data_IF_653743753657
#
_entry.id   IF_653743753657
#
_cell.length_a   1.000
_cell.length_b   1.000
_cell.length_c   1.000
_cell.angle_alpha   90.00
_cell.angle_beta   90.00
_cell.angle_gamma   90.00
#
_symmetry.space_group_name_H-M   'P 1'
#
loop_
_entity.id
_entity.type
_entity.pdbx_description
1 polymer ?
#
# COMPACT_ATOMS: atom_id res chain seq x y z
N UNK A 1 -5.94 28.18 46.01
CA UNK A 1 -5.72 27.69 47.20
C UNK A 1 -6.27 26.09 46.56
N UNK A 2 -4.67 25.67 46.72
CA UNK A 2 -4.90 24.48 46.03
C UNK A 2 -4.69 23.15 46.75
N UNK A 3 -4.57 21.83 46.30
CA UNK A 3 -5.13 20.56 47.18
C UNK A 3 -3.99 19.45 46.23
N UNK A 4 -3.00 19.35 46.23
CA UNK A 4 -2.02 18.46 46.12
C UNK A 4 -2.58 17.60 46.25
N UNK A 5 -2.60 15.85 45.81
CA UNK A 5 -2.75 15.01 46.69
C UNK A 5 -1.56 13.66 45.26
N UNK A 6 -0.59 13.48 46.02
CA UNK A 6 0.80 12.83 45.73
C UNK A 6 0.43 11.39 46.25
N UNK A 7 0.39 10.55 45.10
CA UNK A 7 0.13 9.27 46.03
C UNK A 7 1.29 8.41 45.39
N UNK A 8 2.16 8.08 46.55
CA UNK A 8 3.35 6.96 45.98
C UNK A 8 2.80 5.44 46.19
N UNK A 9 3.40 4.88 45.45
CA UNK A 9 3.33 3.27 45.52
C UNK A 9 4.52 2.79 44.95
N UNK A 10 5.40 1.68 45.69
CA UNK A 10 6.15 1.31 46.38
C UNK A 10 6.46 -0.31 45.26
N UNK A 11 7.80 -0.33 44.82
CA UNK A 11 8.43 -1.42 43.71
C UNK A 11 8.19 -2.51 45.49
N UNK A 12 8.35 -3.53 44.42
CA UNK A 12 8.19 -5.00 45.20
C UNK A 12 8.78 -5.95 44.36
N UNK A 13 10.56 -5.86 44.23
CA UNK A 13 11.45 -7.34 44.09
C UNK A 13 10.69 -8.80 44.69
N UNK A 14 11.01 -9.39 43.93
CA UNK A 14 10.99 -11.26 44.52
C UNK A 14 12.01 -11.78 42.87
N UNK A 15 13.04 -12.56 43.64
CA UNK A 15 14.02 -13.03 43.16
C UNK A 15 13.88 -14.40 43.66
N UNK A 16 14.73 -15.59 43.47
CA UNK A 16 14.47 -16.49 43.44
C UNK A 16 14.52 -17.82 42.55
N UNK A 17 15.07 -18.57 42.05
CA UNK A 17 16.52 -19.60 42.21
C UNK A 17 16.95 -20.46 41.68
N UNK A 18 17.86 -20.68 41.34
CA UNK A 18 18.73 -21.66 40.10
C UNK A 18 18.12 -22.76 40.85
N UNK A 19 18.12 -24.31 40.19
CA UNK A 19 18.26 -25.43 40.31
C UNK A 19 18.95 -26.21 39.26
N UNK A 20 20.65 -26.69 39.45
CA UNK A 20 21.41 -27.49 38.73
C UNK A 20 20.83 -28.93 39.78
N UNK A 21 20.89 -30.07 38.80
CA UNK A 21 21.55 -31.49 38.85
C UNK A 21 21.68 -32.50 37.82
N UNK A 22 22.57 -32.99 37.98
CA UNK A 22 23.17 -33.79 36.86
C UNK A 22 23.05 -35.23 36.42
N UNK A 23 23.05 -35.77 34.98
CA UNK A 23 23.77 -36.96 34.87
C UNK A 23 23.31 -38.44 34.89
N UNK A 24 22.53 -38.78 34.20
CA UNK A 24 23.15 -40.30 33.52
C UNK A 24 23.15 -40.55 32.14
N UNK A 25 23.77 -41.13 31.50
CA UNK A 25 24.30 -42.01 30.33
C UNK A 25 23.84 -43.65 30.44
N UNK A 26 23.11 -43.91 29.51
CA UNK A 26 23.26 -45.43 29.12
C UNK A 26 22.77 -45.94 27.94
N UNK A 27 24.06 -46.41 27.46
CA UNK A 27 24.32 -46.70 25.78
C UNK A 27 23.22 -47.53 25.61
N UNK A 28 22.90 -47.81 23.90
CA UNK A 28 23.05 -49.09 23.73
C UNK A 28 21.12 -49.56 22.76
N UNK A 29 21.55 -49.30 21.42
CA UNK A 29 20.64 -50.60 20.83
C UNK A 29 20.74 -49.69 19.15
N UNK A 30 20.81 -50.89 18.39
CA UNK A 30 20.89 -50.30 17.18
C UNK A 30 19.46 -51.04 16.76
N UNK A 31 19.08 -49.71 15.97
CA UNK A 31 17.37 -50.10 15.16
C UNK A 31 17.56 -49.76 13.78
N UNK A 32 17.48 -50.57 12.91
CA UNK A 32 17.20 -50.68 11.63
C UNK A 32 16.89 -49.27 10.83
N UNK A 33 17.78 -48.88 9.72
CA UNK A 33 17.01 -47.99 9.01
C UNK A 33 16.08 -48.61 7.94
N UNK A 34 14.77 -48.29 8.61
CA UNK A 34 13.62 -47.97 7.05
C UNK A 34 14.06 -46.70 6.23
N UNK A 35 14.59 -47.36 5.06
CA UNK A 35 14.44 -46.11 4.27
C UNK A 35 12.95 -46.00 3.77
N UNK A 36 12.43 -44.53 4.18
CA UNK A 36 11.03 -44.01 3.41
C UNK A 36 11.75 -43.40 2.57
N UNK A 37 11.12 -43.73 1.58
CA UNK A 37 10.93 -43.27 -0.09
C UNK A 37 10.08 -41.90 -0.04
N UNK A 38 10.84 -40.75 -0.39
CA UNK A 38 10.05 -39.58 0.12
C UNK A 38 9.29 -39.07 -1.00
N UNK A 39 7.98 -38.80 -0.68
CA UNK A 39 6.78 -38.38 -2.02
C UNK A 39 7.64 -37.34 -2.41
N UNK A 40 7.35 -37.12 -3.79
CA UNK A 40 7.55 -36.18 -4.39
C UNK A 40 7.38 -34.83 -3.74
N UNK A 41 8.12 -34.07 -3.25
CA UNK A 41 7.37 -31.99 -2.51
C UNK A 41 6.31 -31.69 -3.76
N UNK A 42 5.34 -31.30 -4.03
CA UNK A 42 4.17 -31.03 -4.85
C UNK A 42 5.06 -29.66 -5.27
N UNK A 43 5.21 -29.68 -6.39
CA UNK A 43 5.64 -28.46 -6.84
C UNK A 43 4.50 -27.50 -6.56
N UNK A 44 5.23 -26.11 -5.64
CA UNK A 44 4.64 -25.17 -5.85
C UNK A 44 4.73 -24.34 -6.71
N UNK A 45 3.75 -24.13 -7.78
CA UNK A 45 3.53 -23.86 -8.88
C UNK A 45 3.84 -22.06 -8.57
N UNK A 46 4.90 -21.87 -8.82
CA UNK A 46 5.12 -20.58 -8.51
C UNK A 46 4.53 -19.47 -9.19
N UNK A 47 3.60 -18.69 -8.88
CA UNK A 47 3.33 -17.57 -9.80
C UNK A 47 3.99 -16.52 -10.62
N UNK A 48 3.99 -17.06 -11.77
CA UNK A 48 5.00 -16.25 -12.66
C UNK A 48 4.81 -14.66 -12.93
N UNK A 49 5.63 -13.98 -12.31
CA UNK A 49 5.19 -12.15 -12.56
C UNK A 49 5.83 -12.63 -14.31
N UNK A 50 5.35 -11.34 -14.82
CA UNK A 50 5.14 -10.48 -16.32
C UNK A 50 6.53 -9.83 -16.13
N UNK A 51 7.43 -9.59 -16.76
CA UNK A 51 8.31 -8.24 -16.82
C UNK A 51 7.90 -7.29 -16.64
N UNK A 52 8.58 -6.06 -15.96
CA UNK A 52 8.19 -5.21 -15.58
C UNK A 52 8.19 -4.13 -16.67
N UNK A 53 7.20 -3.60 -17.08
CA UNK A 53 6.86 -2.40 -18.29
C UNK A 53 6.66 -0.93 -17.17
N UNK A 54 7.68 0.16 -18.07
CA UNK A 54 7.69 1.25 -17.46
C UNK A 54 6.29 1.94 -17.88
N UNK A 55 5.47 3.04 -17.24
CA UNK A 55 4.80 3.52 -17.68
C UNK A 55 5.00 5.21 -17.40
N UNK A 56 6.48 5.52 -17.67
CA UNK A 56 6.62 7.04 -18.32
C UNK A 56 8.12 6.87 -18.66
N UNK A 57 8.35 7.02 -19.61
CA UNK A 57 9.70 6.84 -20.17
C UNK A 57 9.97 7.90 -20.87
N UNK A 58 11.31 8.83 -20.32
CA UNK A 58 11.79 9.90 -20.59
C UNK A 58 10.73 10.99 -20.61
N UNK A 59 10.22 11.49 -22.03
CA UNK A 59 9.40 12.74 -21.26
C UNK A 59 8.00 12.58 -22.12
N UNK A 60 7.98 10.84 -21.93
CA UNK A 60 6.25 10.62 -22.81
C UNK A 60 5.13 10.25 -21.95
N UNK A 61 4.40 10.77 -21.87
CA UNK A 61 3.10 10.57 -20.89
C UNK A 61 2.25 9.50 -21.47
N UNK A 62 2.69 8.88 -22.84
CA UNK A 62 1.78 7.86 -23.77
C UNK A 62 1.01 6.69 -23.30
N UNK A 63 1.37 6.19 -22.30
CA UNK A 63 0.85 5.38 -21.22
C UNK A 63 -0.12 6.13 -20.42
N UNK A 64 -0.75 7.21 -20.44
CA UNK A 64 -1.55 8.05 -19.13
C UNK A 64 -2.73 8.94 -20.26
N UNK A 65 -3.29 8.91 -19.52
CA UNK A 65 -5.25 9.95 -20.28
C UNK A 65 -5.45 10.50 -19.07
N UNK A 66 -6.15 11.82 -18.99
CA UNK A 66 -7.35 11.82 -18.08
C UNK A 66 -8.24 11.60 -17.93
N UNK A 67 -8.44 11.68 -16.62
CA UNK A 67 -9.91 10.74 -16.49
C UNK A 67 -11.05 11.05 -17.09
N UNK A 68 -11.97 10.49 -17.49
CA UNK A 68 -12.68 10.33 -18.45
C UNK A 68 -12.19 11.56 -19.99
N UNK A 69 -11.15 11.89 -20.20
CA UNK A 69 -10.53 12.11 -21.16
C UNK A 69 -9.26 11.58 -22.34
N UNK A 70 -9.40 12.12 -23.24
CA UNK A 70 -8.73 10.90 -24.51
C UNK A 70 -7.12 11.27 -24.11
N UNK A 71 -6.46 12.66 -23.59
CA UNK A 71 -5.59 13.51 -23.63
C UNK A 71 -4.90 13.57 -22.03
N UNK A 72 -3.94 13.62 -22.13
CA UNK A 72 -3.33 13.90 -20.65
C UNK A 72 -3.50 15.66 -20.67
N UNK A 73 -4.60 16.08 -18.89
CA UNK A 73 -4.69 17.55 -18.60
C UNK A 73 -3.58 18.14 -18.68
N UNK A 74 -3.33 19.30 -19.28
CA UNK A 74 -2.34 20.47 -18.80
C UNK A 74 -2.34 20.60 -17.42
N UNK A 75 -0.86 20.74 -16.80
CA UNK A 75 -0.24 20.53 -16.02
C UNK A 75 0.55 19.07 -15.37
N UNK A 76 0.19 18.29 -15.94
CA UNK A 76 0.85 17.03 -15.55
C UNK A 76 2.03 17.55 -16.81
N UNK A 77 3.32 17.09 -16.53
CA UNK A 77 4.49 16.53 -17.21
C UNK A 77 4.86 16.01 -16.92
N UNK A 78 6.29 15.22 -18.12
CA UNK A 78 7.00 14.56 -17.85
C UNK A 78 8.67 14.78 -18.42
N UNK A 79 9.61 14.96 -17.73
CA UNK A 79 11.26 14.98 -17.82
C UNK A 79 11.69 14.47 -17.17
N UNK A 80 13.08 13.29 -18.04
CA UNK A 80 13.49 12.44 -18.05
C UNK A 80 13.31 11.02 -17.05
N UNK A 81 11.95 10.77 -17.19
CA UNK A 81 11.48 10.04 -16.31
C UNK A 81 10.40 10.43 -15.35
N UNK A 82 10.61 11.78 -14.80
CA UNK A 82 9.71 11.85 -14.20
C UNK A 82 8.88 12.58 -14.39
N UNK A 83 7.73 12.19 -13.80
CA UNK A 83 5.97 12.01 -14.43
C UNK A 83 5.95 13.50 -12.84
N UNK A 84 5.43 14.91 -13.25
CA UNK A 84 4.83 15.82 -12.17
C UNK A 84 3.97 16.68 -12.39
N UNK A 85 3.28 17.12 -11.33
CA UNK A 85 2.90 18.20 -11.45
C UNK A 85 2.95 19.33 -9.96
N UNK A 86 2.56 20.56 -10.35
CA UNK A 86 3.06 21.30 -9.26
C UNK A 86 1.80 22.75 -8.89
N UNK A 87 0.55 22.25 -9.42
CA UNK A 87 -0.60 23.08 -9.16
C UNK A 87 -1.76 21.74 -8.95
N UNK A 88 -3.04 22.46 -8.53
CA UNK A 88 -4.24 21.33 -9.00
C UNK A 88 -4.13 21.16 -9.98
N UNK A 89 -4.93 20.10 -10.53
CA UNK A 89 -5.24 19.51 -12.11
C UNK A 89 -5.67 18.39 -11.98
N UNK A 90 -6.64 18.13 -13.29
CA UNK A 90 -7.08 16.94 -12.99
C UNK A 90 -6.45 15.42 -13.08
N UNK A 91 -6.96 14.43 -12.63
CA UNK A 91 -6.73 13.46 -12.35
C UNK A 91 -5.96 12.32 -13.62
N UNK A 92 -5.36 11.36 -13.54
CA UNK A 92 -4.22 11.42 -14.70
C UNK A 92 -5.23 9.62 -14.28
N UNK A 93 -5.11 8.52 -15.78
CA UNK A 93 -5.26 7.26 -15.64
C UNK A 93 -4.32 6.81 -16.57
N UNK A 94 -4.19 5.46 -16.56
CA UNK A 94 -3.40 4.52 -16.86
C UNK A 94 -4.47 4.44 -18.49
N UNK A 95 -4.08 4.46 -19.91
CA UNK A 95 -4.70 3.84 -20.97
C UNK A 95 -4.90 2.47 -20.85
N UNK A 96 -4.20 1.58 -20.41
CA UNK A 96 -4.46 0.09 -20.15
C UNK A 96 -5.10 -0.05 -18.56
N UNK A 97 -5.83 -0.96 -18.72
CA UNK A 97 -6.21 -1.67 -17.28
C UNK A 97 -5.18 -2.88 -16.59
N UNK A 98 -5.57 -2.82 -15.81
CA UNK A 98 -5.09 -4.03 -14.78
C UNK A 98 -5.63 -4.59 -13.93
N UNK A 99 -5.39 -6.01 -14.03
CA UNK A 99 -6.36 -6.88 -13.21
C UNK A 99 -5.67 -7.47 -12.12
N UNK A 100 -4.29 -8.31 -12.15
CA UNK A 100 -3.82 -8.78 -11.33
C UNK A 100 -2.52 -8.09 -11.65
N UNK A 101 -2.16 -7.30 -10.48
CA UNK A 101 -0.73 -6.55 -11.21
C UNK A 101 -0.03 -6.34 -9.60
N UNK A 102 1.30 -6.43 -9.81
CA UNK A 102 2.48 -5.11 -9.03
C UNK A 102 2.53 -4.07 -9.32
N UNK A 103 2.69 -3.22 -8.89
CA UNK A 103 2.82 -1.58 -9.55
C UNK A 103 4.14 -0.85 -8.22
N UNK A 104 5.04 -0.63 -8.76
CA UNK A 104 6.16 -0.25 -8.05
C UNK A 104 6.54 1.49 -8.92
N UNK A 105 6.53 2.63 -7.67
CA UNK A 105 6.72 3.60 -8.14
C UNK A 105 7.97 4.54 -6.80
N UNK A 106 8.01 5.45 -7.27
CA UNK A 106 8.69 6.43 -6.40
C UNK A 106 8.13 7.53 -6.00
N UNK A 107 7.91 7.92 -5.41
CA UNK A 107 7.09 9.75 -5.05
C UNK A 107 7.41 10.43 -3.81
N UNK A 108 7.87 11.88 -4.37
CA UNK A 108 7.96 13.34 -3.78
C UNK A 108 6.59 14.12 -3.59
N UNK A 109 6.26 14.34 -2.01
CA UNK A 109 5.47 15.09 -2.40
C UNK A 109 6.01 16.73 -1.62
N UNK A 110 5.37 17.69 -1.74
CA UNK A 110 5.86 18.71 -0.90
C UNK A 110 4.91 19.21 0.49
N UNK A 111 5.51 20.19 1.15
CA UNK A 111 4.88 20.51 2.71
C UNK A 111 3.37 20.42 2.48
N UNK A 112 2.82 19.60 3.50
CA UNK A 112 1.00 19.69 3.47
C UNK A 112 0.52 18.38 2.15
N UNK A 113 1.15 18.49 1.22
CA UNK A 113 0.67 17.57 0.36
C UNK A 113 0.02 16.68 0.65
N UNK A 114 -1.30 16.55 -0.66
CA UNK A 114 -2.05 15.23 -0.15
C UNK A 114 -2.16 14.86 -1.86
N UNK A 115 -2.58 12.98 -1.78
CA UNK A 115 -2.72 12.74 -3.31
C UNK A 115 -2.45 11.19 -2.72
N UNK A 116 -3.53 10.62 -3.98
CA UNK A 116 -3.29 9.37 -4.12
C UNK A 116 -3.07 8.41 -5.50
N UNK A 117 -3.04 7.23 -5.02
CA UNK A 117 -3.17 6.23 -6.24
C UNK A 117 -4.22 5.29 -6.06
N UNK A 118 -5.01 5.25 -7.04
CA UNK A 118 -5.97 4.51 -7.02
C UNK A 118 -6.08 3.02 -8.33
N UNK A 119 -6.19 2.27 -7.50
CA UNK A 119 -6.27 1.17 -8.53
C UNK A 119 -7.32 0.33 -8.68
N UNK A 120 -7.40 -0.44 -9.63
CA UNK A 120 -8.88 -0.80 -10.53
C UNK A 120 -9.89 0.12 -10.24
N UNK A 121 -9.44 1.25 -10.75
CA UNK A 121 -10.83 2.68 -10.97
C UNK A 121 -11.27 2.15 -12.20
N UNK A 122 -12.35 3.11 -12.24
CA UNK A 122 -13.08 2.83 -13.56
C UNK A 122 -13.85 3.81 -13.75
N UNK A 123 -14.98 4.04 -14.78
CA UNK A 123 -14.86 5.34 -15.25
C UNK A 123 -16.65 5.37 -15.50
N UNK A 124 -16.86 4.76 -14.56
CA UNK A 124 -18.15 4.96 -14.04
C UNK A 124 -19.20 5.93 -13.67
N UNK A 125 -18.91 6.48 -12.55
CA UNK A 125 -18.92 7.76 -12.41
C UNK A 125 -17.72 9.03 -12.21
N UNK A 126 -18.60 10.06 -12.18
CA UNK A 126 -17.68 11.53 -12.18
C UNK A 126 -16.20 11.88 -11.22
N UNK A 127 -15.76 10.37 -10.58
CA UNK A 127 -14.83 10.72 -9.78
C UNK A 127 -14.27 9.13 -9.85
N UNK A 128 -13.04 9.08 -9.78
CA UNK A 128 -12.09 7.99 -9.76
C UNK A 128 -12.42 7.29 -8.61
N UNK A 129 -12.25 7.70 -7.60
CA UNK A 129 -12.04 7.20 -6.08
C UNK A 129 -13.81 6.78 -5.85
N UNK A 130 -14.83 7.24 -6.23
CA UNK A 130 -16.00 6.35 -6.30
C UNK A 130 -16.17 4.43 -6.85
N UNK A 131 -14.76 4.63 -7.16
CA UNK A 131 -14.82 2.96 -7.87
C UNK A 131 -13.37 2.12 -7.29
N UNK A 132 -12.23 3.36 -7.25
CA UNK A 132 -11.29 2.41 -7.19
C UNK A 132 -10.96 2.94 -5.14
N UNK A 133 -10.42 1.74 -4.87
CA UNK A 133 -9.34 1.98 -3.72
C UNK A 133 -8.07 2.65 -4.13
N UNK A 134 -7.73 3.59 -2.67
CA UNK A 134 -6.59 4.39 -2.81
C UNK A 134 -5.93 3.76 -2.03
N UNK A 135 -4.22 3.98 -2.30
CA UNK A 135 -3.13 4.18 -1.57
C UNK A 135 -2.95 5.65 -1.36
N UNK A 136 -3.15 5.87 -0.58
CA UNK A 136 -2.89 7.43 0.03
C UNK A 136 -1.01 7.49 0.03
N UNK A 137 -1.35 9.09 -0.21
CA UNK A 137 0.10 9.50 -0.37
C UNK A 137 -0.18 11.17 0.45
N UNK A 138 0.70 11.06 1.51
CA UNK A 138 0.71 12.36 2.29
C UNK A 138 1.56 12.60 2.67
N UNK A 139 1.74 13.72 3.38
CA UNK A 139 2.45 14.61 4.73
C UNK A 139 1.95 14.43 5.75
N UNK A 140 2.18 13.33 6.65
CA UNK A 140 1.55 12.95 7.76
C UNK A 140 1.45 13.77 8.98
N UNK A 141 2.32 14.83 8.99
CA UNK A 141 2.69 15.97 9.78
C UNK A 141 1.68 17.02 9.55
N UNK A 142 1.86 17.33 8.28
CA UNK A 142 1.03 19.09 7.80
C UNK A 142 0.14 18.72 7.05
N UNK A 143 -0.22 17.25 6.83
CA UNK A 143 -2.02 17.47 6.20
C UNK A 143 -3.01 16.97 6.96
N UNK A 144 -3.96 17.56 6.70
CA UNK A 144 -5.21 17.60 7.55
C UNK A 144 -5.23 16.00 7.75
N UNK A 145 -5.51 15.44 6.42
CA UNK A 145 -5.63 13.75 6.82
C UNK A 145 -4.44 12.91 7.31
N UNK A 146 -3.27 13.48 7.89
CA UNK A 146 -2.61 12.73 8.64
C UNK A 146 -2.78 13.10 10.27
N UNK A 147 -3.53 13.54 10.53
CA UNK A 147 -4.42 13.42 12.38
C UNK A 147 -4.75 11.87 12.33
N UNK A 148 -5.60 11.17 11.39
CA UNK A 148 -5.86 9.57 11.37
C UNK A 148 -5.14 8.52 10.62
N UNK A 149 -4.69 7.61 11.41
CA UNK A 149 -3.43 6.62 10.52
C UNK A 149 -4.70 6.02 9.61
N UNK A 150 -6.06 5.98 9.60
CA UNK A 150 -7.33 5.65 8.62
C UNK A 150 -6.86 6.56 7.19
N UNK A 151 -6.23 7.81 7.21
CA UNK A 151 -6.04 8.63 6.39
C UNK A 151 -4.79 9.07 5.95
N UNK A 152 -3.65 8.55 6.80
CA UNK A 152 -2.10 8.60 6.61
C UNK A 152 -1.37 8.04 5.50
N UNK A 153 -0.30 8.15 5.08
CA UNK A 153 0.61 8.05 4.06
C UNK A 153 0.74 6.11 4.11
N UNK A 154 0.72 5.69 3.04
CA UNK A 154 0.40 4.02 2.76
C UNK A 154 -0.87 3.61 3.21
N UNK A 155 -1.99 4.06 3.85
CA UNK A 155 -3.08 3.65 4.37
C UNK A 155 -4.45 3.24 2.83
N UNK A 156 -5.05 2.45 3.15
CA UNK A 156 -6.29 2.09 2.25
C UNK A 156 -7.00 3.15 2.46
N UNK A 157 -7.07 3.97 1.91
CA UNK A 157 -7.44 5.58 2.60
C UNK A 157 -9.05 5.22 3.25
N UNK A 158 -9.25 5.66 4.56
CA UNK A 158 -10.36 5.76 5.11
C UNK A 158 -11.38 3.96 5.27
N UNK A 159 -10.36 2.87 5.19
CA UNK A 159 -10.85 1.79 5.27
C UNK A 159 -9.74 0.67 6.34
N UNK A 160 -8.31 0.83 6.23
CA UNK A 160 -7.48 0.37 6.68
C UNK A 160 -6.61 1.00 7.00
N UNK A 161 -5.93 1.19 8.20
CA UNK A 161 -4.90 2.11 8.75
C UNK A 161 -3.30 1.68 8.21
N UNK A 162 -2.78 3.03 7.91
CA UNK A 162 -1.07 2.39 7.95
C UNK A 162 -0.88 2.74 9.18
N UNK A 163 0.11 1.65 9.91
CA UNK A 163 1.72 2.49 11.05
C UNK A 163 2.35 3.44 10.67
N UNK A 164 2.62 4.38 11.59
CA UNK A 164 3.54 5.48 11.52
C UNK A 164 4.65 4.96 11.26
N UNK A 165 5.85 6.38 11.07
CA UNK A 165 7.53 6.26 11.05
C UNK A 165 8.07 5.09 9.79
N UNK A 166 7.29 5.28 8.99
CA UNK A 166 8.18 4.82 7.22
C UNK A 166 7.79 5.55 6.61
N UNK A 167 7.92 6.56 6.80
CA UNK A 167 7.78 8.15 6.12
C UNK A 167 10.05 8.34 5.99
N UNK A 168 9.81 8.99 4.70
CA UNK A 168 10.71 9.86 4.14
C UNK A 168 10.46 11.39 4.41
N UNK A 169 11.68 12.14 5.13
CA UNK A 169 11.75 13.52 5.10
C UNK A 169 10.78 14.14 3.83
N UNK A 170 9.51 15.34 3.83
CA UNK A 170 9.48 15.80 3.03
C UNK A 170 10.38 15.94 1.97
N UNK A 171 10.45 16.36 0.67
CA UNK A 171 11.06 16.29 -0.37
C UNK A 171 12.29 15.02 -0.93
N UNK A 172 12.20 14.31 0.38
CA UNK A 172 12.53 12.90 -0.18
C UNK A 172 11.87 12.45 -0.92
N UNK A 173 12.33 11.36 -1.90
CA UNK A 173 11.67 10.02 -2.32
C UNK A 173 11.53 8.95 -1.75
N UNK A 174 10.35 8.76 -1.36
CA UNK A 174 9.11 6.82 -0.55
C UNK A 174 9.31 6.22 -2.06
N UNK A 175 9.49 5.09 -1.48
CA UNK A 175 9.04 3.99 -3.12
C UNK A 175 7.59 3.36 -2.08
N UNK A 176 6.40 3.32 -3.07
CA UNK A 176 5.64 2.69 -3.19
C UNK A 176 5.75 1.56 -3.98
N UNK A 177 5.08 -0.05 -3.51
CA UNK A 177 4.35 -0.81 -4.11
C UNK A 177 3.19 -1.31 -3.82
N UNK A 178 2.51 -1.67 -4.69
CA UNK A 178 0.90 -2.50 -4.50
C UNK A 178 0.75 -3.80 -5.45
N UNK A 179 0.37 -4.51 -4.16
CA UNK A 179 0.33 -5.51 -4.79
C UNK A 179 -0.99 -5.79 -5.17
N UNK A 180 -1.79 -6.62 -6.24
CA UNK A 180 -3.18 -6.34 -6.20
C UNK A 180 -3.31 -8.09 -6.82
N UNK A 181 -3.91 -9.18 -6.04
CA UNK A 181 -3.69 -10.77 -7.07
C UNK A 181 -5.42 -11.32 -6.42
N UNK A 182 -6.28 -10.97 -7.42
CA UNK A 182 -7.88 -11.55 -6.73
C UNK A 182 -7.73 -10.64 -6.51
N UNK A 183 -8.59 -11.34 -5.28
CA UNK A 183 -9.36 -9.81 -3.93
C UNK A 183 -8.03 -10.08 -2.94
N UNK A 184 -6.83 -10.43 -3.07
CA UNK A 184 -5.67 -10.27 -1.96
C UNK A 184 -4.98 -8.63 -2.35
N UNK A 185 -4.89 -7.83 -1.96
CA UNK A 185 -4.20 -6.45 -1.91
C UNK A 185 -3.31 -6.10 -0.75
N UNK A 186 -2.17 -5.68 -1.21
CA UNK A 186 -1.10 -5.32 -0.22
C UNK A 186 -0.12 -3.96 -0.67
N UNK A 187 -0.15 -3.28 0.63
CA UNK A 187 0.55 -1.58 0.72
C UNK A 187 1.62 -1.98 1.20
N UNK A 188 2.94 -1.52 0.36
CA UNK A 188 4.07 -1.04 0.87
C UNK A 188 4.67 -0.12 0.88
N UNK A 189 5.75 0.90 1.76
CA UNK A 189 6.02 1.77 1.69
C UNK A 189 7.28 1.75 2.17
N UNK A 190 8.28 1.88 1.41
CA UNK A 190 9.88 2.02 1.41
C UNK A 190 10.41 0.54 2.20
N UNK A 191 9.99 -0.28 1.16
CA UNK A 191 10.34 -2.12 1.84
C UNK A 191 9.72 -2.89 3.12
N UNK A 192 8.27 -1.52 3.39
CA UNK A 192 7.62 -2.36 4.58
C UNK A 192 6.34 -2.47 4.38
N UNK A 193 5.77 -3.69 4.29
CA UNK A 193 4.35 -4.13 4.24
C UNK A 193 3.27 -3.33 5.40
N UNK A 194 2.87 -1.95 5.18
CA UNK A 194 1.87 -1.38 6.10
C UNK A 194 0.50 -1.61 5.93
N UNK A 195 0.14 -2.27 5.03
CA UNK A 195 -1.60 -2.33 4.93
C UNK A 195 -2.01 -3.95 3.77
N UNK A 196 -2.73 -5.06 4.54
CA UNK A 196 -2.86 -6.23 3.57
C UNK A 196 -4.41 -6.47 3.93
N UNK A 197 -5.48 -6.99 2.94
CA UNK A 197 -6.82 -6.92 3.34
C UNK A 197 -6.99 -7.47 1.71
N UNK A 198 -8.33 -8.21 2.05
CA UNK A 198 -9.25 -8.94 0.81
C UNK A 198 -10.21 -8.36 0.52
N UNK A 199 -10.24 -8.05 -0.79
CA UNK A 199 -11.42 -7.42 -1.31
C UNK A 199 -12.65 -7.89 -1.62
N UNK A 200 -13.46 -7.24 -0.73
CA UNK A 200 -14.99 -8.26 -1.03
C UNK A 200 -15.47 -9.13 -0.07
N UNK A 201 -14.42 -8.92 1.37
CA UNK A 201 -14.43 -9.90 2.31
C UNK A 201 -15.47 -9.36 3.08
N UNK A 202 -15.98 -10.06 4.19
CA UNK A 202 -16.97 -9.45 5.27
C UNK A 202 -16.24 -8.59 6.03
N UNK A 203 -14.96 -8.47 7.00
CA UNK A 203 -14.53 -7.24 7.05
C UNK A 203 -13.90 -5.85 5.96
N UNK A 204 -13.90 -6.60 4.63
CA UNK A 204 -14.01 -5.03 3.85
C UNK A 204 -15.49 -4.76 3.87
N UNK A 205 -16.56 -5.98 3.59
CA UNK A 205 -17.85 -4.94 3.32
C UNK A 205 -18.50 -4.07 4.21
N UNK A 206 -17.98 -5.00 5.63
CA UNK A 206 -18.16 -3.68 6.88
C UNK A 206 -17.57 -2.42 6.84
N UNK A 207 -16.49 -2.57 6.58
CA UNK A 207 -15.15 -1.63 6.48
C UNK A 207 -16.33 -0.40 5.44
N UNK A 208 -16.44 -0.84 4.17
CA UNK A 208 -17.10 0.59 3.33
C UNK A 208 -18.41 0.60 3.43
N UNK A 209 -19.30 -0.39 4.12
CA UNK A 209 -20.81 0.32 4.92
C UNK A 209 -20.28 0.93 6.05
N UNK A 210 -19.16 1.27 6.82
CA UNK A 210 -18.96 2.13 7.84
C UNK A 210 -18.37 3.36 7.23
N UNK A 211 -17.96 3.81 6.17
CA UNK A 211 -16.94 4.71 5.55
C UNK A 211 -17.97 5.39 4.75
N UNK A 212 -17.64 6.52 4.07
CA UNK A 212 -17.99 7.40 2.86
C UNK A 212 -18.13 6.25 1.76
N UNK A 213 -17.57 5.71 1.56
CA UNK A 213 -17.78 4.35 0.44
C UNK A 213 -18.76 3.80 0.06
N UNK A 214 -19.99 3.86 1.57
CA UNK A 214 -20.76 2.95 1.50
C UNK A 214 -22.00 3.94 -0.02
N UNK A 215 -21.89 5.17 0.00
CA UNK A 215 -22.33 6.08 -1.15
C UNK A 215 -22.23 5.46 -2.28
N UNK A 216 -21.54 4.60 -2.88
CA UNK A 216 -21.45 4.32 -3.78
C UNK A 216 -21.13 2.58 -4.24
N UNK A 217 -22.37 1.93 -4.88
CA UNK A 217 -22.11 0.46 -4.64
C UNK A 217 -21.49 -0.42 -5.28
N UNK A 218 -20.34 0.07 -6.45
CA UNK A 218 -19.42 -0.53 -7.04
C UNK A 218 -17.83 -0.39 -6.37
N UNK A 219 -17.75 0.44 -5.55
CA UNK A 219 -16.54 0.57 -4.98
C UNK A 219 -15.80 -0.71 -4.40
N UNK A 220 -14.70 -0.66 -4.95
CA UNK A 220 -14.01 -1.94 -4.92
C UNK A 220 -13.66 -3.12 -5.56
N UNK A 221 -15.59 -2.97 -6.45
CA UNK A 221 -15.74 -4.33 -6.90
C UNK A 221 -14.92 -4.85 -8.39
N UNK A 222 -14.62 -3.59 -9.28
CA UNK A 222 -13.65 -3.86 -10.11
C UNK A 222 -12.43 -5.28 -10.58
N UNK A 223 -12.73 -6.36 -11.02
CA UNK A 223 -11.65 -7.20 -10.84
C UNK A 223 -10.50 -6.61 -11.76
N UNK A 224 -10.79 -5.82 -12.97
CA UNK A 224 -9.77 -5.17 -13.59
C UNK A 224 -10.33 -3.48 -13.94
N UNK A 225 -8.87 -2.61 -13.76
CA UNK A 225 -9.27 -1.39 -13.88
C UNK A 225 -8.08 -0.41 -14.27
N UNK A 226 -8.36 0.78 -13.93
CA UNK A 226 -6.70 2.02 -14.31
C UNK A 226 -6.30 1.70 -13.44
N UNK A 227 -5.09 2.31 -13.25
CA UNK A 227 -4.29 2.64 -12.15
C UNK A 227 -4.51 4.31 -12.51
N UNK A 228 -4.43 4.77 -11.31
CA UNK A 228 -4.84 6.39 -11.40
C UNK A 228 -3.84 7.16 -10.41
N UNK A 229 -3.61 8.45 -10.81
CA UNK A 229 -2.73 9.51 -9.87
C UNK A 229 -3.73 10.79 -10.12
N UNK A 230 -3.66 10.81 -8.53
CA UNK A 230 -4.83 11.93 -7.91
C UNK A 230 -3.78 13.42 -8.43
N UNK A 231 -4.46 14.27 -8.97
CA UNK A 231 -3.96 15.86 -9.14
C UNK A 231 -4.95 16.83 -8.33
N UNK A 232 -6.03 17.02 -7.83
CA UNK A 232 -6.94 17.97 -7.76
C UNK A 232 -6.72 18.75 -6.25
N UNK A 233 -5.45 18.03 -5.48
CA UNK A 233 -5.02 18.60 -4.03
C UNK A 233 -3.69 19.65 -5.00
N UNK A 234 -3.42 20.63 -3.70
CA UNK A 234 -2.34 21.85 -3.71
C UNK A 234 -1.22 20.92 -3.46
N UNK A 235 -0.22 21.73 -3.72
CA UNK A 235 1.17 21.06 -3.56
C UNK A 235 1.91 20.64 -4.88
N UNK A 236 3.25 20.76 -4.60
CA UNK A 236 3.69 19.88 -5.62
C UNK A 236 3.65 18.10 -5.56
N UNK A 237 3.55 17.51 -6.69
CA UNK A 237 4.04 16.05 -6.55
C UNK A 237 4.57 15.64 -7.41
N UNK A 238 5.58 14.53 -7.69
CA UNK A 238 6.79 14.09 -8.54
C UNK A 238 6.47 12.86 -8.60
N UNK A 239 6.58 11.60 -9.54
CA UNK A 239 6.81 10.59 -9.30
C UNK A 239 7.88 10.02 -10.67
N UNK A 240 8.61 8.87 -10.41
CA UNK A 240 9.77 8.47 -11.44
C UNK A 240 9.75 7.10 -10.79
N UNK A 241 10.41 5.81 -11.82
CA UNK A 241 10.56 4.86 -11.85
C UNK A 241 9.11 3.71 -11.78
N UNK A 242 8.18 4.66 -12.64
CA UNK A 242 6.71 4.22 -12.26
C UNK A 242 6.39 2.93 -13.64
N UNK A 243 6.65 1.82 -12.86
CA UNK A 243 6.66 0.60 -13.26
C UNK A 243 5.70 -0.54 -12.79
N UNK A 244 4.97 -1.23 -13.93
CA UNK A 244 4.24 -2.26 -13.62
C UNK A 244 3.81 -3.67 -14.06
N UNK A 245 3.60 -5.21 -13.57
CA UNK A 245 3.73 -6.31 -14.12
C UNK A 245 2.69 -7.05 -13.36
N UNK A 246 1.93 -7.68 -14.76
CA UNK A 246 1.13 -7.94 -14.75
C UNK A 246 1.52 -9.68 -13.91
N UNK A 247 0.24 -10.18 -12.60
CA UNK A 247 0.77 -11.40 -11.90
C UNK A 247 0.07 -12.37 -12.65
N UNK A 248 0.53 -13.66 -12.67
CA UNK A 248 -0.43 -14.49 -13.50
C UNK A 248 -0.19 -15.65 -12.20
#
# INVERSE_FOLDING_TARGET
MPRTHTLLIAATLASLSAGCHPGHSSMGSAGTVSRQTGAPAGSQAGSQAGPWRSLVEGNSLAAWRGYKRDTVPPGWSADAGVLAKSRPVADIITRDQFGDFELSLEWQISEGGNAGIFYRGTEEYPRVYWTGPEYQLLDDEKAADGKSRLTSAGAAYGLYPSPAGHLKPIGDWNETRIVARGAHVEHWLNGVKLVEYELSSADWTEKVKASKFNAWPNYGLAKRGHIALQGDHAGSLAFRNVRIRDLR
#
